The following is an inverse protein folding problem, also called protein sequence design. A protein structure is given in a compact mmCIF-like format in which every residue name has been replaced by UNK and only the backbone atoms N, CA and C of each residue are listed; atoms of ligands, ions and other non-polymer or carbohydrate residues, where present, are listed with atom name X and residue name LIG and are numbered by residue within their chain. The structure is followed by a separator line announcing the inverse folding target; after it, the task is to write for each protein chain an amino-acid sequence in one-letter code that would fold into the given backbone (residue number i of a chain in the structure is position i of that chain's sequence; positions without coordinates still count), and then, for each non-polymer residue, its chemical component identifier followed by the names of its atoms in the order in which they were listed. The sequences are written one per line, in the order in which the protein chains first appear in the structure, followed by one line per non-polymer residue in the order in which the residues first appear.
data_IF_165537621374
#
_entry.id   IF_165537621374
#
_cell.length_a   1.000
_cell.length_b   1.000
_cell.length_c   1.000
_cell.angle_alpha   90.00
_cell.angle_beta   90.00
_cell.angle_gamma   90.00
#
_symmetry.space_group_name_H-M   'P 1'
#
loop_
_entity.id
_entity.type
_entity.pdbx_description
1 polymer ?
#
# COMPACT_ATOMS: atom_id res chain seq x y z
N UNK A 1 -30.34 -13.21 24.15
CA UNK A 1 -30.13 -13.67 23.23
C UNK A 1 -28.44 -14.21 22.88
N UNK A 2 -28.38 -15.51 23.16
CA UNK A 2 -26.87 -15.69 22.99
C UNK A 2 -26.15 -15.52 21.31
N UNK A 3 -27.19 -14.94 20.38
CA UNK A 3 -26.91 -14.66 19.02
C UNK A 3 -26.15 -13.23 19.52
N UNK A 4 -26.81 -12.39 19.92
CA UNK A 4 -26.79 -10.88 20.22
C UNK A 4 -25.37 -10.67 21.26
N UNK A 5 -25.02 -11.39 22.18
CA UNK A 5 -23.57 -11.25 22.85
C UNK A 5 -23.18 -12.21 22.17
N UNK A 6 -22.40 -13.19 21.27
CA UNK A 6 -22.00 -13.45 20.52
C UNK A 6 -21.44 -12.22 18.89
N UNK A 7 -22.42 -11.82 18.76
CA UNK A 7 -22.32 -10.70 17.42
C UNK A 7 -21.75 -9.53 18.21
N UNK A 8 -21.87 -9.31 19.39
CA UNK A 8 -20.82 -8.11 20.31
C UNK A 8 -19.79 -8.22 20.57
N UNK A 9 -19.45 -9.67 21.04
CA UNK A 9 -18.04 -9.89 21.53
C UNK A 9 -17.46 -9.75 19.80
N UNK A 10 -17.72 -10.00 19.12
CA UNK A 10 -17.36 -9.99 17.66
C UNK A 10 -16.67 -9.20 17.41
N UNK A 11 -17.88 -7.93 17.16
CA UNK A 11 -18.12 -6.49 17.17
C UNK A 11 -17.16 -5.79 17.60
N UNK A 12 -16.40 -6.16 19.37
CA UNK A 12 -15.41 -5.55 20.08
C UNK A 12 -14.24 -5.84 19.34
N UNK A 13 -13.93 -7.20 18.96
CA UNK A 13 -12.70 -7.83 19.13
C UNK A 13 -12.00 -7.15 17.67
N UNK A 14 -12.97 -6.96 16.48
CA UNK A 14 -13.02 -6.70 14.92
C UNK A 14 -12.69 -4.88 15.02
N UNK A 15 -13.66 -4.56 16.04
CA UNK A 15 -13.33 -3.03 16.48
C UNK A 15 -11.80 -2.45 16.97
N UNK A 16 -11.42 -3.49 17.88
CA UNK A 16 -9.49 -3.60 18.75
C UNK A 16 -8.63 -3.69 17.13
N UNK A 17 -8.80 -4.73 17.26
CA UNK A 17 -8.41 -5.08 15.76
C UNK A 17 -8.11 -3.69 14.65
N UNK A 18 -9.24 -3.59 14.38
CA UNK A 18 -9.31 -2.34 13.18
C UNK A 18 -8.37 -0.75 13.83
N UNK A 19 -8.77 -1.02 15.47
CA UNK A 19 -8.45 0.89 15.98
C UNK A 19 -6.67 0.02 15.76
N UNK A 20 -5.85 -1.33 15.86
CA UNK A 20 -4.62 -1.38 16.45
C UNK A 20 -3.88 -0.95 14.91
N UNK A 21 -4.47 -1.37 13.66
CA UNK A 21 -4.06 -1.36 12.85
C UNK A 21 -3.93 0.03 12.41
N UNK A 22 -5.16 0.50 12.34
CA UNK A 22 -5.30 2.45 12.37
C UNK A 22 -4.21 3.11 12.89
N UNK A 23 -3.83 2.63 14.04
CA UNK A 23 -2.66 3.60 14.71
C UNK A 23 -1.86 3.33 14.34
N UNK A 24 -1.04 1.61 13.78
CA UNK A 24 -0.01 1.88 13.28
C UNK A 24 0.05 1.94 11.65
N UNK A 25 -0.87 2.98 11.22
CA UNK A 25 -0.86 3.93 9.96
C UNK A 25 -0.79 4.72 10.20
N UNK A 26 -1.63 5.70 11.61
CA UNK A 26 -1.68 6.98 11.61
C UNK A 26 0.50 7.32 12.20
N UNK A 27 0.39 7.67 11.70
CA UNK A 27 2.00 7.67 12.00
C UNK A 27 2.52 9.17 12.53
N UNK A 28 1.68 10.63 12.25
CA UNK A 28 1.57 11.39 12.60
C UNK A 28 0.37 12.08 13.50
N UNK A 29 -0.49 11.07 14.08
CA UNK A 29 -0.87 11.04 14.92
C UNK A 29 -2.49 12.20 15.16
N UNK A 30 -2.96 12.85 13.29
CA UNK A 30 -3.52 13.62 12.98
C UNK A 30 -5.08 12.94 12.70
N UNK A 31 -5.00 11.45 13.39
CA UNK A 31 -6.25 10.62 13.12
C UNK A 31 -6.37 10.51 11.40
N UNK A 32 -6.11 10.50 11.02
CA UNK A 32 -5.83 10.16 9.35
C UNK A 32 -4.96 9.09 8.77
N UNK A 33 -5.57 8.60 8.60
CA UNK A 33 -4.60 7.19 8.13
C UNK A 33 -4.69 7.26 6.60
N UNK A 34 -3.21 7.36 5.59
CA UNK A 34 -3.92 7.17 3.71
C UNK A 34 -4.34 5.31 3.76
N UNK A 35 -5.44 5.95 3.13
CA UNK A 35 -6.31 4.77 2.97
C UNK A 35 -6.00 3.69 1.60
N UNK A 36 -5.21 4.07 0.76
CA UNK A 36 -4.24 3.37 -0.21
C UNK A 36 -3.00 3.15 0.30
N UNK A 37 -2.45 3.57 1.43
CA UNK A 37 -1.53 2.79 2.03
C UNK A 37 -2.12 1.44 3.29
N UNK A 38 -3.17 1.80 3.62
CA UNK A 38 -3.58 0.37 4.17
C UNK A 38 -4.05 -0.46 3.30
N UNK A 39 -4.48 0.08 2.45
CA UNK A 39 -4.94 -1.20 1.34
C UNK A 39 -4.03 -1.64 0.25
N UNK A 40 -3.17 -0.72 -0.19
CA UNK A 40 -1.82 -1.82 -0.47
C UNK A 40 -1.06 -2.59 0.31
N UNK A 41 -1.16 -2.15 1.50
CA UNK A 41 -0.25 -3.27 2.60
C UNK A 41 -1.18 -4.58 3.27
N UNK A 42 -2.76 -4.32 3.31
CA UNK A 42 -3.51 -5.16 3.60
C UNK A 42 -3.66 -6.67 2.11
N UNK A 43 -3.42 -5.61 0.96
CA UNK A 43 -3.64 -6.53 -0.21
C UNK A 43 -2.41 -7.17 -0.26
N UNK A 44 -1.01 -6.68 0.31
CA UNK A 44 0.11 -7.57 0.24
C UNK A 44 0.55 -8.61 1.28
N UNK A 45 -0.20 -8.83 2.23
CA UNK A 45 -0.56 -9.81 3.20
C UNK A 45 -1.88 -10.44 3.15
N UNK A 46 -2.78 -10.68 2.14
CA UNK A 46 -3.90 -10.95 2.00
C UNK A 46 -3.47 -12.12 1.38
N UNK A 47 -2.54 -13.36 0.93
CA UNK A 47 -2.46 -14.25 0.55
C UNK A 47 -2.54 -14.52 -1.05
N UNK A 48 -2.94 -13.06 -1.86
CA UNK A 48 -3.15 -13.56 -2.94
C UNK A 48 -1.68 -14.07 -3.80
N UNK A 49 -2.01 -14.47 -5.26
CA UNK A 49 -0.62 -14.72 -5.86
C UNK A 49 0.21 -13.04 -6.46
N UNK A 50 1.31 -12.80 -6.41
CA UNK A 50 1.81 -12.26 -6.44
C UNK A 50 1.47 -11.22 -7.70
N UNK A 51 1.35 -11.67 -9.01
CA UNK A 51 0.37 -10.94 -10.22
C UNK A 51 -1.03 -10.61 -9.96
N UNK A 52 -1.73 -11.18 -9.00
CA UNK A 52 -2.94 -10.86 -8.39
C UNK A 52 -2.85 -9.24 -7.65
N UNK A 53 -1.85 -9.72 -6.72
CA UNK A 53 -1.15 -8.64 -6.07
C UNK A 53 -0.74 -7.45 -6.76
N UNK A 54 0.07 -7.34 -7.48
CA UNK A 54 0.24 -6.40 -8.37
C UNK A 54 -0.63 -5.77 -9.33
N UNK A 55 -1.36 -6.21 -10.17
CA UNK A 55 -2.88 -6.00 -10.96
C UNK A 55 -3.62 -5.37 -10.36
N UNK A 56 -3.69 -5.99 -8.64
CA UNK A 56 -4.91 -5.16 -7.80
C UNK A 56 -4.03 -3.80 -7.32
N UNK A 57 -2.91 -3.62 -7.00
CA UNK A 57 -2.00 -2.53 -7.05
C UNK A 57 -1.96 -1.32 -8.09
N UNK A 58 -1.84 -2.20 -9.52
CA UNK A 58 -2.08 -1.36 -10.34
C UNK A 58 -3.07 -0.03 -10.81
N UNK A 59 -4.09 -1.18 -10.24
CA UNK A 59 -5.73 -0.87 -10.56
C UNK A 59 -6.23 0.58 -9.60
N UNK A 60 -5.67 0.34 -8.38
CA UNK A 60 -6.23 1.51 -7.48
C UNK A 60 -5.33 2.71 -7.51
N UNK A 61 -4.40 2.74 -7.95
CA UNK A 61 -3.18 3.82 -8.30
C UNK A 61 -3.20 4.09 -9.81
N UNK A 62 -3.87 3.91 -10.56
CA UNK A 62 -4.48 4.49 -11.87
C UNK A 62 -5.33 5.31 -11.60
N UNK A 63 -4.89 6.49 -10.90
CA UNK A 63 -6.25 7.48 -11.10
C UNK A 63 -6.59 8.09 -12.19
N UNK A 64 -5.61 8.02 -13.33
CA UNK A 64 -6.25 8.85 -14.53
C UNK A 64 -7.01 8.13 -15.49
N UNK A 65 -6.87 6.65 -14.96
CA UNK A 65 -7.55 5.58 -15.94
C UNK A 65 -7.06 4.99 -17.17
N UNK A 66 -5.68 5.26 -17.79
CA UNK A 66 -5.11 4.87 -18.77
C UNK A 66 -4.50 3.49 -19.11
N UNK A 67 -4.84 2.49 -17.64
CA UNK A 67 -4.97 1.59 -17.85
C UNK A 67 -2.67 1.04 -17.55
N UNK A 68 -2.46 1.96 -17.47
CA UNK A 68 -0.85 2.48 -17.43
C UNK A 68 -0.34 3.90 -16.88
N UNK A 69 0.65 3.19 -15.83
CA UNK A 69 0.96 4.27 -14.66
C UNK A 69 1.69 5.66 -14.85
N UNK A 70 1.78 6.79 -14.78
CA UNK A 70 2.17 7.89 -14.23
C UNK A 70 3.41 7.44 -13.84
N UNK A 71 4.87 8.47 -13.68
CA UNK A 71 5.82 7.90 -12.89
C UNK A 71 5.61 8.57 -11.56
N UNK A 72 4.11 9.75 -11.28
CA UNK A 72 3.55 10.12 -9.77
C UNK A 72 3.02 8.58 -9.27
N UNK A 73 2.58 8.56 -10.02
CA UNK A 73 1.65 6.91 -9.68
C UNK A 73 2.29 5.80 -9.32
N UNK A 74 3.65 5.55 -10.28
CA UNK A 74 4.37 4.11 -9.64
C UNK A 74 5.21 4.47 -8.66
N UNK A 75 5.09 6.42 -8.10
CA UNK A 75 5.97 6.30 -6.94
C UNK A 75 5.40 6.46 -5.79
N UNK A 76 4.25 6.52 -5.55
CA UNK A 76 3.04 6.83 -4.88
C UNK A 76 2.51 5.43 -4.14
N UNK A 77 2.67 4.61 -5.39
CA UNK A 77 2.28 2.98 -5.26
C UNK A 77 3.61 2.45 -4.38
N UNK A 78 4.53 2.56 -4.64
CA UNK A 78 5.89 1.72 -3.96
C UNK A 78 6.25 2.44 -2.73
N UNK A 79 5.83 3.65 -2.45
CA UNK A 79 6.54 4.20 -1.45
C UNK A 79 4.96 3.84 -0.25
N UNK A 80 4.07 3.67 -0.54
CA UNK A 80 2.90 3.64 0.06
C UNK A 80 2.54 2.06 0.15
N UNK A 81 3.36 1.04 -0.52
CA UNK A 81 3.53 -0.05 -0.26
C UNK A 81 4.96 -0.57 0.77
N UNK A 82 6.16 0.11 0.57
CA UNK A 82 6.94 0.11 1.37
C UNK A 82 6.61 0.85 2.90
N UNK A 83 6.28 1.74 3.12
CA UNK A 83 5.54 2.28 4.13
C UNK A 83 4.64 1.58 5.10
N UNK A 84 3.60 0.90 4.52
CA UNK A 84 2.81 0.27 5.05
C UNK A 84 3.40 -1.34 5.42
N UNK A 85 4.04 -2.11 4.50
CA UNK A 85 4.82 -3.55 5.02
C UNK A 85 6.03 -2.95 5.94
N UNK A 86 6.76 -1.69 6.26
CA UNK A 86 7.49 -1.55 6.95
C UNK A 86 6.87 -1.13 8.39
N UNK A 87 5.94 -0.62 8.22
CA UNK A 87 4.72 -0.42 9.42
C UNK A 87 4.53 -1.73 10.21
N UNK A 88 4.05 -2.68 9.66
CA UNK A 88 3.91 -3.81 9.88
C UNK A 88 4.55 -5.41 10.20
N UNK A 89 5.86 -4.83 8.85
CA UNK A 89 7.66 -5.33 9.88
C UNK A 89 7.97 -4.90 10.87
N UNK A 90 8.52 -5.43 12.25
CA UNK A 90 8.86 -4.32 13.50
C UNK A 90 10.03 -3.99 13.52
N UNK A 91 10.57 -3.79 11.87
CA UNK A 91 11.65 -3.38 11.21
C UNK A 91 11.77 -1.82 10.47
N UNK A 92 12.43 -1.08 11.68
CA UNK A 92 12.27 0.11 11.12
C UNK A 92 13.11 0.79 10.34
N UNK A 93 13.60 -0.05 9.37
CA UNK A 93 14.70 0.56 8.30
C UNK A 93 13.26 0.91 6.89
N UNK A 94 12.71 2.00 7.05
CA UNK A 94 12.72 2.76 5.92
C UNK A 94 12.96 3.22 4.87
N UNK A 95 12.88 2.76 3.39
CA UNK A 95 13.62 3.28 2.49
C UNK A 95 13.74 4.93 2.27
N UNK A 96 14.63 5.48 1.77
CA UNK A 96 14.78 6.60 2.22
C UNK A 96 13.49 7.19 0.75
N UNK A 97 12.82 8.23 0.72
CA UNK A 97 12.21 8.70 -0.29
C UNK A 97 13.06 9.17 -1.58
N UNK A 98 14.74 9.31 -1.45
CA UNK A 98 15.22 9.31 -2.63
C UNK A 98 15.65 7.82 -3.35
N UNK A 99 15.66 7.21 -2.77
CA UNK A 99 15.74 5.69 -2.96
C UNK A 99 14.98 5.31 -4.03
N UNK A 100 13.59 5.33 -3.41
CA UNK A 100 12.11 4.58 -4.27
C UNK A 100 12.39 5.90 -5.55
N UNK A 101 12.19 7.30 -5.21
CA UNK A 101 12.43 7.86 -6.64
C UNK A 101 13.58 7.65 -7.77
N UNK A 102 14.34 7.89 -6.95
CA UNK A 102 15.77 7.00 -8.30
C UNK A 102 15.40 5.81 -8.80
N UNK A 103 15.16 4.98 -7.68
CA UNK A 103 14.70 3.79 -8.71
C UNK A 103 13.81 3.71 -9.87
N UNK A 104 12.23 4.74 -10.00
CA UNK A 104 11.41 4.51 -9.99
C UNK A 104 11.53 5.49 -11.49
N UNK A 105 12.53 6.37 -11.31
CA UNK A 105 13.24 7.50 -12.81
C UNK A 105 13.86 6.39 -13.38
N UNK A 106 15.05 5.91 -12.80
CA UNK A 106 16.00 5.09 -13.45
C UNK A 106 15.47 3.95 -14.07
N UNK A 107 14.33 3.08 -13.79
CA UNK A 107 13.71 2.02 -14.43
C UNK A 107 12.86 2.80 -15.38
N UNK A 108 11.84 3.96 -15.64
CA UNK A 108 11.40 4.78 -16.82
C UNK A 108 12.11 4.95 -17.77
N UNK A 109 12.90 5.75 -17.17
CA UNK A 109 13.87 6.63 -18.22
C UNK A 109 14.55 5.28 -18.60
N UNK A 110 15.31 3.77 -18.49
CA UNK A 110 15.58 3.04 -19.17
C UNK A 110 14.76 2.44 -20.44
N UNK A 111 13.41 2.25 -20.06
CA UNK A 111 12.59 1.92 -20.94
C UNK A 111 12.13 2.55 -22.05
N UNK A 112 12.25 3.93 -21.52
CA UNK A 112 11.93 4.59 -22.81
C UNK A 112 13.19 4.80 -23.66
N UNK A 113 14.07 4.56 -23.55
CA UNK A 113 15.66 4.48 -24.03
C UNK A 113 15.54 3.19 -24.86
N UNK A 114 14.83 2.41 -24.42
CA UNK A 114 14.84 0.91 -25.67
C UNK A 114 13.39 1.06 -26.80
N UNK A 115 12.57 1.68 -26.26
CA UNK A 115 11.39 2.04 -27.45
C UNK A 115 12.38 3.24 -28.66
N UNK A 116 13.03 4.39 -28.04
CA UNK A 116 13.48 5.00 -29.00
C UNK A 116 14.41 4.23 -30.13
N UNK A 117 15.87 3.56 -29.00
CA UNK A 117 16.36 2.68 -30.14
C UNK A 117 15.65 1.60 -30.97
N UNK A 118 14.99 1.25 -30.91
CA UNK A 118 14.08 0.32 -32.05
C UNK A 118 13.30 0.62 -32.98
#
# INVERSE_FOLDING_TARGET
DLKYEFNTTNMIAIKEMVYGLFKLFDTDLNDLADALEINTCITSLSGMRFHEIISHILHIYDFDGKELLSVDEVMLSLKSLCLGLCKVSIDEKYPIDDDIEQLVITTFFEEIKKDIND
#
